data_IF_471440884270
#
_entry.id   IF_471440884270
#
_cell.length_a   1.000
_cell.length_b   1.000
_cell.length_c   1.000
_cell.angle_alpha   90.00
_cell.angle_beta   90.00
_cell.angle_gamma   90.00
#
_symmetry.space_group_name_H-M   'P 1'
#
loop_
_entity.id
_entity.type
_entity.pdbx_description
1 polymer ?
#
# COMPACT_ATOMS: atom_id res chain seq x y z
N UNK A 1 -49.06 28.27 -24.87
CA UNK A 1 -47.49 27.10 -25.48
C UNK A 1 -46.29 27.88 -25.87
N UNK A 2 -45.57 28.67 -24.95
CA UNK A 2 -44.45 29.49 -25.51
C UNK A 2 -43.69 30.13 -24.44
N UNK A 3 -42.74 29.21 -24.73
CA UNK A 3 -41.10 29.54 -23.13
C UNK A 3 -40.62 31.12 -24.15
N UNK A 4 -39.90 31.87 -23.75
CA UNK A 4 -38.85 32.93 -24.16
C UNK A 4 -37.88 32.85 -23.42
N UNK A 5 -36.30 32.23 -24.12
CA UNK A 5 -35.71 31.98 -23.29
C UNK A 5 -34.76 33.07 -22.39
N UNK A 6 -34.11 32.18 -21.64
CA UNK A 6 -32.67 32.89 -20.87
C UNK A 6 -31.74 33.05 -21.49
N UNK A 7 -30.71 34.24 -21.20
CA UNK A 7 -30.02 35.01 -22.18
C UNK A 7 -28.76 34.45 -22.44
N UNK A 8 -28.03 34.33 -23.62
CA UNK A 8 -26.69 33.98 -24.00
C UNK A 8 -25.74 35.61 -23.44
N UNK A 9 -25.32 35.44 -22.27
CA UNK A 9 -24.22 36.60 -21.73
C UNK A 9 -23.65 35.74 -20.91
N UNK A 10 -22.63 35.49 -21.05
CA UNK A 10 -20.70 35.65 -21.06
C UNK A 10 -20.09 34.12 -21.39
N UNK A 11 -20.04 34.63 -22.79
CA UNK A 11 -19.13 34.01 -23.52
C UNK A 11 -17.29 34.85 -23.51
N UNK A 12 -16.77 34.81 -22.61
CA UNK A 12 -15.97 35.83 -22.02
C UNK A 12 -15.73 35.97 -20.76
N UNK A 13 -15.31 34.42 -20.10
CA UNK A 13 -14.26 34.96 -19.20
C UNK A 13 -13.30 33.87 -19.06
N UNK A 14 -12.25 33.45 -20.22
CA UNK A 14 -11.08 33.42 -20.22
C UNK A 14 -10.44 32.86 -19.84
N UNK A 15 -10.06 31.31 -20.15
CA UNK A 15 -8.69 30.67 -20.43
C UNK A 15 -8.05 30.48 -18.97
N UNK A 16 -8.49 29.72 -17.80
CA UNK A 16 -7.84 29.51 -16.48
C UNK A 16 -6.69 28.54 -17.08
N UNK A 17 -5.37 29.26 -17.01
CA UNK A 17 -4.54 28.72 -17.82
C UNK A 17 -4.47 27.37 -18.05
N UNK A 18 -3.95 26.73 -18.83
CA UNK A 18 -4.09 25.31 -19.12
C UNK A 18 -2.34 25.04 -18.46
N UNK A 19 -1.63 26.08 -18.49
CA UNK A 19 -0.66 25.79 -17.48
C UNK A 19 0.17 25.93 -16.05
N UNK A 20 -1.17 25.90 -15.77
CA UNK A 20 -1.83 25.54 -14.42
C UNK A 20 -2.50 24.41 -13.45
N UNK A 21 -3.16 24.13 -14.33
CA UNK A 21 -3.21 22.88 -13.89
C UNK A 21 -2.34 21.74 -14.09
N UNK A 22 -1.79 21.23 -15.12
CA UNK A 22 -0.87 20.54 -15.31
C UNK A 22 0.67 20.36 -13.94
N UNK A 23 0.49 21.48 -13.21
CA UNK A 23 1.40 21.12 -12.00
C UNK A 23 0.83 20.89 -10.97
N UNK A 24 -0.81 21.35 -11.02
CA UNK A 24 -1.70 20.78 -9.53
C UNK A 24 -1.87 19.60 -9.64
N UNK A 25 -2.25 19.15 -10.80
CA UNK A 25 -2.94 17.54 -11.30
C UNK A 25 -1.01 16.49 -10.88
N UNK A 26 -0.56 17.20 -11.24
CA UNK A 26 1.27 16.36 -11.00
C UNK A 26 1.89 16.84 -9.17
N UNK A 27 1.58 17.88 -8.85
CA UNK A 27 1.43 17.60 -6.89
C UNK A 27 0.58 16.43 -6.93
N UNK A 28 -0.50 16.56 -7.50
CA UNK A 28 -1.57 15.27 -6.59
C UNK A 28 -1.55 13.86 -6.13
N UNK A 29 -0.71 14.15 -7.87
CA UNK A 29 -0.14 12.39 -8.13
C UNK A 29 1.11 12.22 -7.30
N UNK A 30 2.03 12.73 -7.11
CA UNK A 30 3.09 12.56 -6.04
C UNK A 30 2.84 12.42 -4.78
N UNK A 31 1.72 12.81 -4.15
CA UNK A 31 1.25 13.05 -2.75
C UNK A 31 0.63 11.65 -2.27
N UNK A 32 0.53 10.93 -3.52
CA UNK A 32 -0.39 9.86 -3.02
C UNK A 32 0.23 7.91 -2.97
N UNK A 33 2.16 8.44 -2.87
CA UNK A 33 2.86 7.41 -2.50
C UNK A 33 3.16 7.15 -1.21
N UNK A 34 2.34 6.44 -0.22
CA UNK A 34 2.34 6.24 1.04
C UNK A 34 2.77 4.77 0.79
N UNK A 35 4.45 4.62 0.59
CA UNK A 35 4.76 3.29 0.67
C UNK A 35 4.44 1.71 1.37
N UNK A 36 3.33 1.49 0.58
CA UNK A 36 3.02 0.09 1.84
C UNK A 36 4.25 -0.80 1.92
N UNK A 37 4.44 -1.39 3.45
CA UNK A 37 5.49 -2.34 3.78
C UNK A 37 5.55 -3.38 3.13
N UNK A 38 6.31 -3.34 2.26
CA UNK A 38 6.78 -4.33 1.26
C UNK A 38 6.88 -5.66 1.87
N UNK A 39 5.29 -6.67 1.20
CA UNK A 39 5.30 -8.35 1.75
C UNK A 39 6.44 -8.85 1.40
N UNK A 40 7.05 -9.71 1.83
CA UNK A 40 7.78 -10.69 1.19
C UNK A 40 7.61 -11.42 -0.28
N UNK A 41 8.71 -11.53 -0.74
CA UNK A 41 8.56 -12.22 -2.18
C UNK A 41 8.51 -13.95 -1.82
N UNK A 42 7.10 -14.07 -2.30
CA UNK A 42 6.06 -15.37 -2.10
C UNK A 42 5.58 -15.52 -0.72
N UNK A 43 5.49 -14.62 0.03
CA UNK A 43 4.47 -14.72 1.35
C UNK A 43 3.20 -13.90 1.08
N UNK A 44 1.81 -14.34 1.72
CA UNK A 44 0.68 -13.35 1.38
C UNK A 44 1.02 -12.74 2.86
N UNK A 45 0.49 -10.86 2.13
CA UNK A 45 0.30 -9.92 3.21
C UNK A 45 -1.35 -9.37 3.17
N UNK A 46 -1.83 -9.65 4.49
CA UNK A 46 -2.91 -9.03 5.04
C UNK A 46 -2.71 -7.32 5.87
N UNK A 47 -2.86 -6.05 4.97
CA UNK A 47 -2.86 -5.34 5.26
C UNK A 47 -3.52 -4.71 6.34
N UNK A 48 -4.65 -5.26 6.63
CA UNK A 48 -5.27 -5.03 7.85
C UNK A 48 -6.00 -5.52 9.05
N UNK A 49 -5.47 -6.79 8.62
CA UNK A 49 -4.95 -8.00 9.79
C UNK A 49 -3.40 -8.12 10.65
N UNK A 50 -2.76 -7.46 9.64
CA UNK A 50 -1.09 -7.23 9.72
C UNK A 50 -0.57 -9.00 10.02
N UNK A 51 -1.21 -9.69 8.92
CA UNK A 51 -0.83 -11.25 8.80
C UNK A 51 -0.10 -11.42 7.87
N UNK A 52 1.10 -11.98 7.75
CA UNK A 52 2.13 -12.58 6.97
C UNK A 52 1.83 -13.74 6.46
N UNK A 53 1.66 -14.42 6.07
CA UNK A 53 1.48 -16.24 5.12
C UNK A 53 2.75 -16.19 4.09
N UNK A 54 3.14 -17.30 5.24
CA UNK A 54 4.78 -17.69 4.37
C UNK A 54 4.53 -18.96 4.08
N UNK A 55 3.10 -20.01 4.38
CA UNK A 55 2.93 -21.48 4.57
C UNK A 55 3.70 -22.24 3.20
N UNK A 56 4.08 -23.27 3.06
CA UNK A 56 4.46 -24.35 2.66
C UNK A 56 5.55 -23.93 1.02
N UNK A 57 6.17 -22.67 1.68
CA UNK A 57 7.59 -22.08 0.78
C UNK A 57 9.04 -23.05 1.06
N UNK A 58 8.80 -23.79 2.01
CA UNK A 58 10.29 -24.87 1.76
C UNK A 58 11.09 -23.83 3.03
N UNK A 59 11.07 -22.95 3.50
CA UNK A 59 11.78 -22.04 4.34
C UNK A 59 12.76 -22.77 5.11
N UNK A 60 14.37 -22.45 4.96
CA UNK A 60 15.08 -22.95 6.01
C UNK A 60 15.06 -22.14 7.21
N UNK A 61 15.00 -21.22 7.10
CA UNK A 61 15.21 -19.44 8.25
C UNK A 61 13.95 -18.32 8.18
N UNK A 62 13.67 -17.98 8.92
CA UNK A 62 13.17 -17.03 8.87
C UNK A 62 13.24 -15.32 8.01
N UNK A 63 12.52 -15.32 7.23
CA UNK A 63 12.32 -14.17 6.32
C UNK A 63 12.86 -12.74 6.89
N UNK A 64 14.00 -11.82 6.76
CA UNK A 64 14.42 -10.32 7.26
C UNK A 64 13.34 -9.50 7.04
N UNK A 65 12.75 -9.71 5.46
CA UNK A 65 12.16 -9.02 5.08
C UNK A 65 10.55 -9.00 5.46
N UNK A 66 10.45 -9.80 6.50
CA UNK A 66 8.58 -9.53 7.16
C UNK A 66 8.73 -8.17 7.88
N UNK A 67 7.44 -7.32 7.28
CA UNK A 67 7.35 -5.88 7.97
C UNK A 67 7.62 -5.50 9.57
N UNK A 68 8.06 -5.08 10.63
CA UNK A 68 8.06 -5.14 11.60
C UNK A 68 6.83 -4.96 12.62
N UNK A 69 5.52 -4.42 11.67
CA UNK A 69 4.54 -3.93 12.00
C UNK A 69 3.31 -5.41 12.17
N UNK A 70 4.06 -6.54 11.61
CA UNK A 70 3.14 -7.69 11.62
C UNK A 70 3.37 -8.51 12.73
N UNK A 71 1.81 -8.56 12.64
CA UNK A 71 1.17 -9.13 14.52
C UNK A 71 0.76 -10.34 14.07
N UNK A 72 0.37 -11.63 12.93
CA UNK A 72 0.21 -12.71 12.70
C UNK A 72 1.37 -13.03 11.54
N UNK A 73 2.21 -14.22 12.38
CA UNK A 73 3.33 -14.61 10.82
C UNK A 73 3.09 -16.01 10.56
N UNK A 74 2.52 -16.80 10.11
CA UNK A 74 2.13 -17.96 9.44
C UNK A 74 3.62 -18.46 9.10
N UNK A 75 3.93 -19.61 9.34
CA UNK A 75 5.09 -20.52 8.66
C UNK A 75 4.77 -22.01 8.40
N UNK A 76 3.75 -22.04 8.29
CA UNK A 76 3.73 -23.63 8.24
C UNK A 76 4.09 -24.31 7.57
N UNK A 77 4.24 -25.30 7.33
CA UNK A 77 4.82 -26.25 6.06
C UNK A 77 6.29 -25.96 5.61
N UNK A 78 6.84 -25.53 6.52
CA UNK A 78 8.48 -25.25 5.79
C UNK A 78 9.21 -26.49 6.38
N UNK A 79 10.26 -25.82 6.10
CA UNK A 79 11.76 -26.88 6.50
C UNK A 79 12.67 -26.05 7.59
N UNK A 80 11.90 -25.35 8.62
CA UNK A 80 12.61 -24.41 9.43
C UNK A 80 12.76 -26.03 10.69
N UNK A 81 14.63 -25.98 11.00
CA UNK A 81 14.92 -27.10 11.58
C UNK A 81 15.03 -26.50 12.88
N UNK A 82 15.42 -25.22 13.09
CA UNK A 82 16.08 -24.53 14.53
C UNK A 82 15.44 -22.86 14.27
N UNK A 83 15.32 -22.34 15.36
CA UNK A 83 14.34 -21.09 15.43
C UNK A 83 15.61 -20.19 16.12
N UNK A 84 16.48 -19.51 15.86
CA UNK A 84 17.64 -18.87 16.88
C UNK A 84 16.65 -17.63 17.72
N UNK A 85 17.55 -17.52 18.86
CA UNK A 85 16.71 -16.19 19.34
C UNK A 85 16.79 -14.33 18.53
N UNK A 86 17.69 -14.40 17.33
CA UNK A 86 17.31 -13.81 16.55
C UNK A 86 16.45 -13.50 15.73
N UNK A 87 15.78 -14.82 15.02
CA UNK A 87 15.01 -14.91 14.57
C UNK A 87 13.65 -14.26 13.86
N UNK A 88 13.10 -13.30 15.23
CA UNK A 88 11.79 -12.34 15.10
C UNK A 88 12.08 -11.30 16.14
N UNK A 89 13.57 -11.03 16.46
CA UNK A 89 14.03 -10.03 16.67
C UNK A 89 13.86 -8.31 16.23
N UNK A 90 13.34 -8.57 14.84
CA UNK A 90 12.85 -7.04 13.86
C UNK A 90 11.18 -7.27 14.43
N UNK A 91 10.64 -7.95 14.70
CA UNK A 91 9.10 -8.17 14.98
C UNK A 91 8.53 -8.21 16.00
N UNK A 92 8.66 -6.30 16.43
CA UNK A 92 8.03 -6.31 17.59
C UNK A 92 6.93 -5.85 17.90
N UNK A 93 5.98 -6.50 16.71
CA UNK A 93 4.52 -5.82 17.23
C UNK A 93 4.17 -7.67 17.02
N UNK A 94 4.63 -8.59 17.12
CA UNK A 94 4.48 -10.15 16.73
C UNK A 94 4.08 -10.95 17.77
N UNK A 95 2.68 -11.04 17.47
CA UNK A 95 1.95 -11.58 18.67
C UNK A 95 1.70 -13.17 18.63
N UNK A 96 1.61 -13.97 17.15
CA UNK A 96 1.11 -15.11 17.10
C UNK A 96 1.42 -15.49 15.77
#
# INVERSE_FOLDING_TARGET
MLAPGSSPEQRGRLALQWRQVSWITCWIALYAVEALPTCPFSCKCDSRSLEVDCSGLGLTMVPPDVPAATRTLLLLNNKLSALPSWAFANLSSLQR
#
